data_IF_388555222910
#
_entry.id   IF_388555222910
#
_cell.length_a   1.000
_cell.length_b   1.000
_cell.length_c   1.000
_cell.angle_alpha   90.00
_cell.angle_beta   90.00
_cell.angle_gamma   90.00
#
_symmetry.space_group_name_H-M   'P 1'
#
loop_
_entity.id
_entity.type
_entity.pdbx_description
1 polymer ?
#
# COMPACT_ATOMS: atom_id res chain seq x y z
N UNK A 1 13.25 -30.77 47.60
CA UNK A 1 14.67 -30.19 46.17
C UNK A 1 13.93 -30.84 45.08
N UNK A 2 14.01 -32.18 44.94
CA UNK A 2 13.42 -32.25 43.59
C UNK A 2 11.90 -31.99 42.67
N UNK A 3 11.13 -31.24 43.65
CA UNK A 3 9.25 -30.88 43.15
C UNK A 3 9.74 -29.20 42.98
N UNK A 4 11.32 -28.78 43.31
CA UNK A 4 11.06 -27.18 43.04
C UNK A 4 11.90 -27.42 41.70
N UNK A 5 13.09 -27.78 41.44
CA UNK A 5 13.96 -27.87 40.50
C UNK A 5 12.61 -28.76 38.96
N UNK A 6 11.65 -29.44 39.23
CA UNK A 6 10.79 -29.87 38.24
C UNK A 6 9.74 -28.54 38.24
N UNK A 7 9.21 -28.36 39.03
CA UNK A 7 8.33 -26.33 38.59
C UNK A 7 9.10 -25.23 38.11
N UNK A 8 10.57 -25.50 37.81
CA UNK A 8 11.58 -24.67 37.60
C UNK A 8 11.73 -24.95 35.97
N UNK A 9 11.71 -26.42 35.83
CA UNK A 9 12.17 -26.70 34.38
C UNK A 9 10.60 -26.50 33.80
N UNK A 10 9.31 -26.57 34.06
CA UNK A 10 7.91 -26.63 33.88
C UNK A 10 8.19 -25.04 33.22
N UNK A 11 8.80 -23.98 34.06
CA UNK A 11 7.90 -22.52 33.68
C UNK A 11 9.32 -22.25 32.85
N UNK A 12 10.27 -22.56 33.07
CA UNK A 12 11.43 -22.00 32.05
C UNK A 12 11.07 -22.89 30.30
N UNK A 13 10.32 -24.18 30.26
CA UNK A 13 10.20 -24.42 29.05
C UNK A 13 9.03 -23.94 28.70
N UNK A 14 7.93 -23.35 28.93
CA UNK A 14 6.93 -22.62 28.67
C UNK A 14 7.16 -20.90 28.38
N UNK A 15 8.63 -20.55 28.66
CA UNK A 15 9.15 -19.33 28.32
C UNK A 15 9.90 -19.16 26.68
N UNK A 16 9.46 -20.41 25.95
CA UNK A 16 10.52 -20.43 24.72
C UNK A 16 9.84 -20.42 23.27
N UNK A 17 9.02 -19.81 23.36
CA UNK A 17 8.47 -19.51 22.20
C UNK A 17 7.23 -18.31 22.61
N UNK A 18 8.35 -16.96 22.68
CA UNK A 18 8.00 -15.25 22.21
C UNK A 18 8.49 -15.27 21.17
N UNK A 19 6.81 -14.90 20.06
CA UNK A 19 6.94 -14.28 19.03
C UNK A 19 5.93 -14.69 17.95
N UNK A 20 5.34 -14.25 17.03
CA UNK A 20 4.49 -13.82 16.05
C UNK A 20 4.74 -15.27 15.24
N UNK A 21 4.03 -16.39 15.45
CA UNK A 21 3.55 -18.00 14.74
C UNK A 21 3.09 -17.34 13.48
N UNK A 22 4.12 -17.22 12.40
CA UNK A 22 3.77 -18.01 11.07
C UNK A 22 3.65 -19.13 10.67
N UNK A 23 2.55 -19.29 9.56
CA UNK A 23 1.95 -20.18 8.73
C UNK A 23 2.49 -19.92 7.25
N UNK A 24 3.57 -20.66 6.52
CA UNK A 24 4.02 -20.64 5.19
C UNK A 24 3.02 -21.14 4.73
N UNK A 25 1.85 -20.69 3.96
CA UNK A 25 1.04 -20.91 2.98
C UNK A 25 1.14 -20.98 1.51
N UNK A 26 2.14 -20.22 1.13
CA UNK A 26 2.60 -20.34 -0.63
C UNK A 26 4.04 -20.56 -0.28
N UNK A 27 4.85 -20.65 -1.35
CA UNK A 27 6.32 -20.08 -1.86
C UNK A 27 6.38 -20.80 -3.18
N UNK A 28 7.50 -19.65 -3.93
CA UNK A 28 7.78 -20.21 -5.48
C UNK A 28 9.51 -19.53 -4.92
N UNK A 29 9.79 -19.38 -6.22
CA UNK A 29 11.34 -19.07 -6.50
C UNK A 29 11.29 -17.11 -6.23
N UNK A 30 9.74 -16.55 -6.37
CA UNK A 30 9.78 -15.15 -6.12
C UNK A 30 9.20 -14.81 -5.32
N UNK A 31 8.14 -15.94 -4.43
CA UNK A 31 7.07 -15.62 -3.28
C UNK A 31 7.10 -16.27 -2.26
N UNK A 32 7.13 -15.87 -1.15
CA UNK A 32 6.72 -16.38 -0.04
C UNK A 32 5.34 -15.70 0.39
N UNK A 33 4.46 -16.65 0.70
CA UNK A 33 3.19 -15.46 1.56
C UNK A 33 3.38 -16.90 3.08
N UNK A 34 3.18 -15.43 3.95
CA UNK A 34 2.83 -16.19 5.26
C UNK A 34 1.59 -15.58 5.26
N UNK A 35 0.48 -16.56 6.65
CA UNK A 35 -0.28 -15.62 7.49
C UNK A 35 -0.27 -15.83 8.85
N UNK A 36 -0.91 -15.10 9.90
CA UNK A 36 -0.95 -15.45 11.31
C UNK A 36 -1.96 -14.71 11.89
N UNK A 37 -2.41 -15.43 13.56
CA UNK A 37 -3.27 -14.94 13.89
C UNK A 37 -3.28 -13.69 14.67
N UNK A 38 -3.91 -12.86 15.61
CA UNK A 38 -4.23 -11.72 16.21
C UNK A 38 -3.64 -12.28 17.63
N UNK A 39 -2.52 -11.86 18.13
CA UNK A 39 -1.98 -12.37 19.26
C UNK A 39 -1.34 -11.51 20.15
N UNK A 40 -0.68 -11.26 21.56
CA UNK A 40 -0.35 -10.01 22.33
C UNK A 40 1.13 -10.06 21.88
N UNK A 41 1.84 -10.89 21.00
CA UNK A 41 3.49 -10.47 20.37
C UNK A 41 3.10 -9.87 18.69
N UNK A 42 2.13 -9.46 18.70
CA UNK A 42 2.12 -8.42 17.51
C UNK A 42 2.61 -6.90 17.87
N UNK A 43 3.20 -6.32 16.80
CA UNK A 43 3.89 -5.03 17.20
C UNK A 43 2.12 -3.89 17.80
N UNK A 44 2.38 -2.96 18.58
CA UNK A 44 1.70 -2.05 19.21
C UNK A 44 0.56 -1.19 18.11
N UNK A 45 1.86 -1.35 16.81
CA UNK A 45 1.64 -0.37 15.47
C UNK A 45 0.41 -0.96 14.37
N UNK A 46 0.42 -2.60 15.10
CA UNK A 46 -0.55 -3.14 14.10
C UNK A 46 -1.98 -3.33 14.52
N UNK A 47 -2.96 -2.65 13.71
CA UNK A 47 -4.36 -3.07 14.01
C UNK A 47 -5.15 -4.07 14.31
N UNK A 48 -5.22 -4.27 15.86
CA UNK A 48 -5.80 -5.54 16.26
C UNK A 48 -6.80 -6.18 16.38
N UNK A 49 -8.11 -4.93 15.60
CA UNK A 49 -9.00 -5.69 14.68
C UNK A 49 -9.75 -6.10 13.53
N UNK A 50 -8.48 -6.73 13.06
CA UNK A 50 -8.52 -7.47 11.96
C UNK A 50 -9.23 -8.32 11.50
N UNK A 51 -10.23 -8.66 10.64
CA UNK A 51 -11.10 -9.68 10.43
C UNK A 51 -11.48 -9.70 9.59
N UNK A 52 -11.76 -10.79 8.55
CA UNK A 52 -12.25 -11.04 7.19
C UNK A 52 -13.89 -10.22 7.29
N UNK A 53 -13.83 -9.70 6.11
CA UNK A 53 -14.87 -9.28 5.61
C UNK A 53 -16.07 -9.40 5.86
N UNK A 54 -17.61 -8.94 5.87
CA UNK A 54 -18.32 -9.44 6.38
C UNK A 54 -19.48 -8.64 5.81
N UNK A 55 -19.18 -7.42 4.61
CA UNK A 55 -19.87 -6.26 4.16
C UNK A 55 -20.32 -6.73 2.50
N UNK A 56 -21.22 -6.49 1.94
CA UNK A 56 -21.42 -6.73 0.82
C UNK A 56 -20.05 -7.23 -0.59
N UNK A 57 -18.96 -6.62 -0.22
CA UNK A 57 -17.79 -6.53 -0.94
C UNK A 57 -16.90 -7.70 -0.76
N UNK A 58 -17.32 -8.96 0.13
CA UNK A 58 -17.06 -10.04 -0.47
C UNK A 58 -16.74 -11.02 -0.85
N UNK A 59 -17.70 -10.48 -1.98
CA UNK A 59 -17.88 -11.46 -2.94
C UNK A 59 -16.88 -10.54 -4.07
N UNK A 60 -16.98 -9.63 -4.04
CA UNK A 60 -15.65 -9.08 -5.38
C UNK A 60 -14.31 -8.84 -4.35
N UNK A 61 -13.94 -9.48 -3.11
CA UNK A 61 -12.87 -9.04 -2.35
C UNK A 61 -11.43 -9.42 -3.30
N UNK A 62 -11.52 -10.72 -3.93
CA UNK A 62 -10.42 -10.64 -4.69
C UNK A 62 -10.20 -9.84 -5.75
N UNK A 63 -11.06 -9.20 -6.52
CA UNK A 63 -11.06 -8.35 -7.53
C UNK A 63 -10.19 -6.75 -7.05
N UNK A 64 -10.97 -6.79 -6.02
CA UNK A 64 -10.54 -5.40 -5.28
C UNK A 64 -9.16 -5.45 -4.53
N UNK A 65 -8.81 -6.70 -4.04
CA UNK A 65 -7.12 -6.36 -3.66
C UNK A 65 -6.72 -6.39 -5.24
N UNK A 66 -6.96 -6.84 -6.64
CA UNK A 66 -6.24 -7.09 -7.38
C UNK A 66 -5.94 -5.75 -8.33
N UNK A 67 -7.30 -5.05 -8.54
CA UNK A 67 -7.53 -3.97 -8.81
C UNK A 67 -6.18 -2.79 -7.72
N UNK A 68 -6.58 -3.25 -6.60
CA UNK A 68 -5.55 -1.95 -5.87
C UNK A 68 -4.28 -2.41 -6.04
N UNK A 69 -3.55 -3.58 -5.74
CA UNK A 69 -2.53 -3.98 -6.34
C UNK A 69 -1.69 -3.15 -7.22
N UNK A 70 -2.38 -3.64 -8.34
CA UNK A 70 -2.36 -3.06 -9.75
C UNK A 70 -2.07 -1.13 -10.00
N UNK A 71 -2.86 -0.46 -9.11
CA UNK A 71 -3.04 0.41 -9.18
C UNK A 71 -1.69 1.43 -8.39
N UNK A 72 -1.09 0.47 -7.61
CA UNK A 72 -0.36 1.40 -6.41
C UNK A 72 0.93 1.70 -7.16
N UNK A 73 1.60 2.86 -7.12
CA UNK A 73 2.67 3.22 -8.19
C UNK A 73 4.14 3.64 -6.90
N UNK A 74 5.75 3.52 -7.16
CA UNK A 74 6.92 3.97 -6.75
C UNK A 74 7.58 5.33 -6.87
N UNK A 75 7.33 6.46 -6.32
CA UNK A 75 8.11 7.69 -7.21
C UNK A 75 9.11 6.92 -7.09
N UNK A 76 10.27 6.47 -5.97
CA UNK A 76 11.57 6.37 -5.92
C UNK A 76 12.09 6.02 -7.19
N UNK A 77 11.68 4.98 -8.03
CA UNK A 77 12.53 4.55 -9.42
C UNK A 77 12.52 5.70 -10.56
N UNK A 78 11.62 6.52 -10.44
CA UNK A 78 11.44 7.73 -11.48
C UNK A 78 12.60 8.68 -11.89
N UNK A 79 13.81 8.23 -13.17
CA UNK A 79 14.55 9.14 -13.39
C UNK A 79 13.96 10.02 -14.65
N UNK A 80 13.25 10.31 -14.83
CA UNK A 80 12.18 10.85 -15.98
C UNK A 80 11.12 11.14 -15.52
N UNK A 81 10.92 12.65 -15.38
CA UNK A 81 9.25 12.33 -15.35
C UNK A 81 8.29 12.18 -14.05
N UNK A 82 7.44 12.57 -13.33
CA UNK A 82 6.57 12.66 -11.87
C UNK A 82 5.57 11.42 -12.29
N UNK A 83 5.82 10.47 -13.10
CA UNK A 83 5.12 9.24 -13.32
C UNK A 83 5.83 8.34 -12.55
N UNK A 84 4.96 7.71 -11.47
CA UNK A 84 5.14 6.74 -10.64
C UNK A 84 5.04 5.16 -11.14
N UNK A 85 6.29 4.55 -10.69
CA UNK A 85 6.10 3.07 -11.70
C UNK A 85 5.68 2.35 -10.80
N UNK A 86 4.85 1.77 -11.43
CA UNK A 86 3.65 0.50 -11.06
C UNK A 86 4.79 -0.42 -9.95
N UNK A 87 4.09 -0.82 -8.91
CA UNK A 87 5.04 -1.85 -8.04
C UNK A 87 4.50 -2.99 -8.50
N UNK A 88 3.48 -3.39 -8.88
CA UNK A 88 3.24 -4.79 -8.95
C UNK A 88 2.74 -4.80 -10.59
N UNK A 89 2.99 -5.94 -11.25
CA UNK A 89 2.63 -5.86 -12.56
C UNK A 89 1.00 -6.73 -12.63
N UNK A 90 -0.17 -6.93 -13.88
CA UNK A 90 -1.49 -7.04 -13.42
C UNK A 90 -1.69 -9.15 -12.83
N UNK A 91 -0.36 -9.47 -13.24
CA UNK A 91 -0.46 -10.90 -13.36
C UNK A 91 -0.05 -11.23 -11.98
N UNK A 92 0.96 -10.37 -11.14
CA UNK A 92 1.59 -10.64 -9.62
C UNK A 92 0.36 -10.21 -8.95
N UNK A 93 -0.48 -9.37 -9.06
CA UNK A 93 -1.84 -8.74 -8.35
C UNK A 93 -3.01 -9.40 -8.78
N UNK A 94 -2.73 -10.33 -9.48
CA UNK A 94 -4.09 -11.38 -9.89
C UNK A 94 -3.66 -12.31 -8.89
N UNK A 95 -2.25 -13.08 -9.15
CA UNK A 95 -1.80 -13.84 -8.30
C UNK A 95 -2.01 -13.98 -6.76
N UNK A 96 -1.54 -12.68 -6.21
CA UNK A 96 -1.66 -12.21 -4.90
C UNK A 96 -3.33 -12.17 -4.50
N UNK A 97 -3.99 -11.84 -5.16
CA UNK A 97 -5.75 -11.85 -4.77
C UNK A 97 -6.37 -12.99 -4.82
N UNK A 98 -5.65 -13.60 -5.65
CA UNK A 98 -6.45 -14.96 -5.64
C UNK A 98 -6.46 -15.94 -4.49
N UNK A 99 -4.87 -16.14 -4.25
CA UNK A 99 -4.21 -16.98 -2.78
C UNK A 99 -4.59 -16.09 -1.68
N UNK A 100 -4.49 -14.69 -1.76
CA UNK A 100 -5.17 -14.05 -0.37
C UNK A 100 -6.51 -14.26 -0.04
N UNK A 101 -7.19 -13.86 -1.04
CA UNK A 101 -9.04 -14.62 -1.16
C UNK A 101 -8.89 -15.78 -0.55
N UNK A 102 -8.36 -16.51 -1.13
CA UNK A 102 -8.42 -18.71 -0.91
C UNK A 102 -8.43 -18.70 0.53
N UNK A 103 -7.08 -17.91 1.15
CA UNK A 103 -6.42 -18.08 2.68
C UNK A 103 -7.57 -17.56 3.62
N UNK A 104 -7.96 -15.77 3.56
CA UNK A 104 -8.83 -15.49 4.25
C UNK A 104 -10.45 -16.39 4.63
N UNK A 105 -11.07 -17.12 3.71
CA UNK A 105 -12.03 -17.53 3.05
C UNK A 105 -12.07 -19.27 3.81
N UNK A 106 -10.42 -19.79 4.02
CA UNK A 106 -10.53 -21.06 4.76
C UNK A 106 -10.13 -21.10 5.72
N UNK A 107 -9.31 -19.41 6.33
CA UNK A 107 -7.90 -19.97 7.52
C UNK A 107 -9.01 -18.28 8.12
N UNK A 108 -10.22 -17.97 8.14
CA UNK A 108 -10.71 -16.88 9.18
C UNK A 108 -10.35 -16.11 10.25
N UNK A 109 -9.47 -17.10 10.96
CA UNK A 109 -8.94 -16.76 12.39
C UNK A 109 -7.50 -15.96 12.42
N UNK A 110 -7.03 -16.17 10.88
CA UNK A 110 -5.60 -15.54 10.52
C UNK A 110 -5.91 -14.31 9.76
N UNK A 111 -6.13 -13.05 10.49
CA UNK A 111 -6.61 -12.22 9.19
C UNK A 111 -5.22 -11.33 9.13
N UNK A 112 -4.01 -11.69 9.08
CA UNK A 112 -2.98 -11.10 8.27
C UNK A 112 -2.19 -12.05 7.64
N UNK A 113 -2.38 -11.32 6.77
CA UNK A 113 -1.24 -12.04 5.50
C UNK A 113 -0.06 -11.10 5.35
N UNK A 114 1.51 -12.20 5.43
CA UNK A 114 2.36 -11.35 4.72
C UNK A 114 3.13 -11.68 3.37
N UNK A 115 3.34 -10.72 2.55
CA UNK A 115 4.23 -11.07 1.49
C UNK A 115 4.90 -11.05 1.66
N UNK A 116 6.00 -11.53 1.21
CA UNK A 116 7.53 -11.31 1.00
C UNK A 116 7.71 -11.79 -1.05
N UNK A 117 8.50 -10.58 -1.19
CA UNK A 117 8.48 -11.15 -2.87
C UNK A 117 9.81 -10.68 -3.22
N UNK A 118 10.75 -11.04 -3.67
CA UNK A 118 11.83 -11.45 -4.30
C UNK A 118 12.24 -11.41 -6.10
N UNK A 119 12.78 -10.08 -6.16
CA UNK A 119 13.17 -9.97 -7.64
C UNK A 119 14.78 -10.18 -7.79
N UNK A 120 15.09 -11.06 -8.28
CA UNK A 120 16.81 -11.26 -9.21
C UNK A 120 17.37 -10.18 -9.66
N UNK A 121 18.26 -10.03 -9.10
CA UNK A 121 19.25 -8.61 -9.74
C UNK A 121 19.97 -9.42 -10.74
N UNK A 122 19.34 -9.11 -11.97
CA UNK A 122 20.32 -9.89 -13.14
C UNK A 122 22.04 -9.69 -13.47
N UNK A 123 22.65 -8.53 -12.49
CA UNK A 123 24.03 -8.62 -12.54
C UNK A 123 24.89 -9.43 -11.39
N UNK A 124 23.82 -9.74 -10.13
CA UNK A 124 24.65 -10.35 -9.19
C UNK A 124 23.60 -11.66 -8.73
N UNK A 125 23.27 -12.49 -9.91
CA UNK A 125 22.21 -12.88 -9.19
C UNK A 125 22.93 -14.02 -8.56
N UNK A 126 22.01 -14.98 -7.57
CA UNK A 126 22.01 -15.63 -6.02
C UNK A 126 22.87 -14.87 -5.14
N UNK A 127 23.04 -13.65 -5.13
CA UNK A 127 24.19 -13.16 -4.08
C UNK A 127 23.40 -11.35 -3.94
N UNK A 128 22.50 -11.33 -4.83
CA UNK A 128 21.77 -9.93 -4.91
C UNK A 128 20.47 -9.88 -5.36
N UNK A 129 19.17 -9.34 -4.47
CA UNK A 129 18.08 -8.93 -4.97
C UNK A 129 17.36 -7.84 -4.48
N UNK A 130 16.12 -7.66 -4.91
CA UNK A 130 15.52 -6.83 -4.44
C UNK A 130 13.83 -7.47 -4.17
N UNK A 131 13.46 -6.54 -2.99
CA UNK A 131 12.79 -7.43 -2.02
C UNK A 131 11.76 -6.54 -1.50
N UNK A 132 10.63 -7.13 -1.72
CA UNK A 132 9.72 -6.34 -1.24
C UNK A 132 8.71 -7.41 0.16
N UNK A 133 8.57 -6.25 0.96
CA UNK A 133 7.71 -6.81 1.93
C UNK A 133 6.39 -6.27 2.30
N UNK A 134 5.14 -6.41 2.66
CA UNK A 134 4.17 -6.06 3.22
C UNK A 134 2.76 -6.97 3.47
N UNK A 135 2.06 -6.11 4.51
CA UNK A 135 0.71 -6.93 5.35
C UNK A 135 -0.11 -6.37 4.32
N UNK A 136 -1.36 -7.44 4.18
CA UNK A 136 -2.98 -7.45 3.74
C UNK A 136 -3.53 -7.57 5.05
N UNK A 137 -4.43 -7.10 5.27
CA UNK A 137 -5.42 -7.27 6.42
C UNK A 137 -6.60 -6.82 6.10
N UNK A 138 -8.14 -7.44 6.34
CA UNK A 138 -9.48 -6.77 5.95
C UNK A 138 -9.35 -6.48 7.75
N UNK A 139 -10.49 -5.14 7.78
CA UNK A 139 -11.32 -4.90 8.59
C UNK A 139 -12.64 -5.36 8.46
N UNK A 140 -13.61 -4.91 9.27
CA UNK A 140 -14.99 -4.75 9.16
C UNK A 140 -15.43 -3.89 7.80
N UNK A 141 -14.75 -3.13 7.54
CA UNK A 141 -15.30 -1.69 6.40
C UNK A 141 -13.71 -1.56 5.16
N UNK A 142 -12.75 -1.94 5.61
CA UNK A 142 -11.57 -1.31 4.78
C UNK A 142 -10.97 -2.86 4.62
N UNK A 143 -9.87 -2.75 3.82
CA UNK A 143 -9.09 -3.48 3.21
C UNK A 143 -7.62 -2.95 3.57
N UNK A 144 -6.86 -3.09 4.25
CA UNK A 144 -5.01 -2.04 4.61
C UNK A 144 -3.75 -3.13 4.01
N UNK A 145 -3.44 -2.13 3.42
CA UNK A 145 -2.13 -2.64 2.73
C UNK A 145 -0.37 -1.79 3.53
N UNK A 146 -0.07 -2.53 4.26
CA UNK A 146 1.16 -1.87 4.87
C UNK A 146 2.19 -2.25 4.18
N UNK A 147 3.07 -1.47 3.75
CA UNK A 147 4.64 -1.61 3.08
C UNK A 147 5.44 -1.47 4.00
N UNK A 148 6.28 -2.42 4.41
CA UNK A 148 7.41 -2.51 5.34
C UNK A 148 8.67 -2.64 4.45
N UNK A 149 8.88 -3.09 3.54
CA UNK A 149 10.06 -2.48 2.45
C UNK A 149 9.15 -2.53 1.13
N UNK A 150 9.97 -2.10 0.08
CA UNK A 150 9.63 -1.71 -1.40
C UNK A 150 10.45 -1.41 -1.97
N UNK A 151 11.02 -2.83 -2.78
CA UNK A 151 12.31 -2.88 -4.06
C UNK A 151 13.21 -2.31 -3.19
N UNK A 152 13.54 -3.03 -2.16
CA UNK A 152 14.85 -2.68 -1.78
C UNK A 152 16.06 -3.76 -1.65
N UNK A 153 17.22 -3.18 -1.89
CA UNK A 153 18.36 -3.93 -2.04
C UNK A 153 19.01 -4.65 -1.03
N UNK A 154 18.95 -6.08 -1.24
CA UNK A 154 19.60 -7.19 -0.27
C UNK A 154 20.93 -7.84 -0.90
N UNK A 155 21.72 -7.56 -0.52
CA UNK A 155 22.91 -8.13 -0.56
C UNK A 155 23.43 -9.71 0.51
N UNK A 156 24.22 -10.79 -0.03
CA UNK A 156 24.54 -11.82 0.54
C UNK A 156 25.90 -12.27 0.37
N UNK A 157 26.61 -12.35 1.02
CA UNK A 157 27.75 -12.72 0.67
C UNK A 157 27.94 -14.57 0.21
N UNK A 158 27.17 -15.13 0.24
CA UNK A 158 27.41 -16.30 -0.43
C UNK A 158 26.04 -16.86 -1.21
N UNK A 159 25.62 -17.56 -1.78
CA UNK A 159 24.71 -18.10 -2.52
C UNK A 159 23.39 -18.02 -1.95
N UNK A 160 22.34 -17.12 -1.83
CA UNK A 160 21.03 -17.32 -0.71
C UNK A 160 20.02 -18.32 -0.95
N UNK A 161 19.39 -18.53 0.16
CA UNK A 161 18.95 -19.50 0.13
C UNK A 161 17.02 -19.43 0.48
N UNK A 162 16.00 -19.86 0.04
CA UNK A 162 14.55 -19.59 1.07
C UNK A 162 14.26 -19.02 1.60
N UNK A 163 15.62 -19.33 3.27
CA UNK A 163 15.27 -18.43 4.17
C UNK A 163 15.84 -17.62 4.69
N UNK A 164 16.76 -17.16 3.78
CA UNK A 164 17.48 -15.98 3.55
C UNK A 164 16.78 -14.56 3.07
N UNK A 165 15.64 -14.99 2.08
CA UNK A 165 15.15 -14.01 2.20
C UNK A 165 13.48 -13.61 2.43
N UNK A 166 13.05 -14.94 2.70
CA UNK A 166 11.67 -15.39 3.53
C UNK A 166 11.74 -14.97 4.91
N UNK A 167 12.52 -14.89 5.46
CA UNK A 167 12.74 -15.17 7.05
C UNK A 167 12.39 -13.58 7.12
N UNK A 168 11.12 -12.87 7.60
CA UNK A 168 10.96 -11.50 8.02
C UNK A 168 10.69 -11.38 9.78
N UNK A 169 11.35 -10.19 10.21
CA UNK A 169 10.37 -10.23 11.59
C UNK A 169 9.77 -9.09 11.68
N UNK A 170 8.48 -9.20 11.91
CA UNK A 170 7.68 -7.59 12.18
C UNK A 170 7.97 -7.33 13.35
N UNK A 171 8.30 -7.66 14.34
CA UNK A 171 9.28 -7.22 15.47
C UNK A 171 10.09 -6.65 15.48
N UNK A 172 10.57 -6.55 14.81
CA UNK A 172 12.08 -5.61 14.49
C UNK A 172 12.47 -4.62 13.35
N UNK A 173 10.77 -4.50 12.77
CA UNK A 173 10.77 -3.59 11.57
C UNK A 173 10.47 -2.25 12.41
N UNK A 174 11.94 -1.57 12.16
CA UNK A 174 11.99 -0.39 12.26
C UNK A 174 11.70 0.43 10.41
N UNK A 175 10.98 1.05 10.23
CA UNK A 175 10.38 1.88 9.08
C UNK A 175 12.12 2.25 8.33
N UNK A 176 12.64 1.55 7.48
CA UNK A 176 14.16 2.34 7.16
C UNK A 176 13.40 2.88 6.14
N UNK A 177 13.86 4.51 5.75
CA UNK A 177 13.28 5.78 4.57
C UNK A 177 12.52 5.50 4.87
N UNK A 178 12.42 6.99 3.67
CA UNK A 178 10.63 7.22 3.33
C UNK A 178 10.25 6.56 1.88
N UNK A 179 9.76 5.48 3.06
CA UNK A 179 8.58 4.43 2.07
C UNK A 179 7.54 5.48 1.41
N UNK A 180 7.34 5.35 0.47
CA UNK A 180 5.97 6.21 -0.29
C UNK A 180 5.61 5.27 -1.80
N UNK A 181 4.66 4.82 -1.23
CA UNK A 181 3.56 4.41 -2.02
C UNK A 181 2.65 5.55 -3.04
N UNK A 182 2.87 5.29 -3.77
CA UNK A 182 2.35 6.55 -4.81
C UNK A 182 0.90 5.98 -5.55
N UNK A 183 -0.26 6.58 -4.79
CA UNK A 183 -1.90 6.66 -5.31
C UNK A 183 -1.94 7.43 -6.42
N UNK A 184 -2.18 6.83 -7.58
CA UNK A 184 -2.71 8.09 -8.98
C UNK A 184 -4.37 8.76 -8.63
N UNK A 185 -4.13 10.07 -9.39
CA UNK A 185 -5.34 10.70 -9.18
C UNK A 185 -6.54 9.47 -9.27
N UNK A 186 -6.74 8.80 -10.41
CA UNK A 186 -7.65 8.61 -10.79
C UNK A 186 -8.11 7.42 -9.79
N UNK A 187 -7.47 7.38 -9.00
CA UNK A 187 -7.69 5.81 -7.70
C UNK A 187 -8.37 6.78 -6.16
N UNK A 188 -7.84 8.02 -6.15
CA UNK A 188 -8.13 8.68 -5.30
C UNK A 188 -9.88 8.90 -5.07
N UNK A 189 -10.20 8.44 -3.94
CA UNK A 189 -11.14 8.51 -3.65
C UNK A 189 -11.66 7.18 -3.00
N UNK A 190 -11.09 6.33 -3.61
CA UNK A 190 -11.55 4.51 -3.62
C UNK A 190 -10.34 3.88 -2.23
N UNK A 191 -8.65 5.26 -2.65
CA UNK A 191 -7.46 4.34 -2.16
C UNK A 191 -7.60 6.01 -1.37
N UNK A 192 -6.94 5.81 -0.31
CA UNK A 192 -6.52 6.77 0.64
C UNK A 192 -5.28 5.86 1.32
N UNK A 193 -4.33 7.20 1.62
CA UNK A 193 -3.35 7.03 2.38
C UNK A 193 -3.93 6.83 4.30
N UNK A 194 -3.51 5.52 5.10
CA UNK A 194 -3.93 5.79 6.48
C UNK A 194 -3.43 6.97 7.08
N UNK A 195 -4.71 7.84 7.87
CA UNK A 195 -3.97 9.09 9.10
C UNK A 195 -3.70 8.71 9.80
N UNK A 196 -2.73 8.55 10.79
CA UNK A 196 -2.41 8.48 12.14
C UNK A 196 -3.77 10.06 13.12
N UNK A 197 -3.41 9.36 14.32
CA UNK A 197 -4.33 10.77 15.35
C UNK A 197 -3.98 12.02 15.24
N UNK A 198 -2.97 12.14 14.62
CA UNK A 198 -2.16 13.66 14.34
C UNK A 198 -3.00 13.99 12.79
N UNK A 199 -3.59 13.18 11.95
CA UNK A 199 -3.97 13.18 10.67
C UNK A 199 -2.72 13.07 9.86
N UNK A 200 -2.01 13.31 9.95
CA UNK A 200 -0.85 12.92 8.78
C UNK A 200 -0.13 11.48 8.44
N UNK A 201 -0.77 11.85 6.78
CA UNK A 201 -0.75 10.61 5.76
C UNK A 201 1.01 10.02 5.89
N UNK A 202 -0.03 8.74 6.06
CA UNK A 202 1.76 7.41 6.22
C UNK A 202 1.41 6.98 4.55
N UNK A 203 2.18 7.39 4.09
CA UNK A 203 2.86 6.58 2.91
C UNK A 203 2.46 5.87 2.16
N UNK A 204 3.26 4.49 2.89
CA UNK A 204 3.55 3.03 3.18
C UNK A 204 2.48 2.45 3.23
N UNK A 205 1.36 2.55 4.20
CA UNK A 205 -0.30 2.45 4.47
C UNK A 205 -1.24 2.86 4.03
N UNK A 206 -1.81 1.96 2.90
CA UNK A 206 -2.44 2.40 2.10
C UNK A 206 -4.33 1.49 2.41
N UNK A 207 -4.90 2.41 2.40
CA UNK A 207 -6.57 2.12 2.88
C UNK A 207 -7.50 1.68 1.90
N UNK A 208 -8.25 0.89 1.64
CA UNK A 208 -9.21 0.85 0.41
C UNK A 208 -10.65 0.34 1.61
N UNK A 209 -11.22 1.62 1.58
CA UNK A 209 -12.53 1.71 1.98
C UNK A 209 -13.75 0.79 1.34
N UNK A 210 -14.44 0.02 1.78
CA UNK A 210 -15.63 -0.96 1.47
C UNK A 210 -17.00 -0.26 1.50
N UNK A 211 -17.10 0.63 2.65
CA UNK A 211 -18.31 1.06 2.30
C UNK A 211 -18.06 2.74 2.05
N UNK A 212 -17.93 3.30 0.80
CA UNK A 212 -18.29 4.52 -0.06
C UNK A 212 -19.73 4.91 0.58
N UNK A 213 -20.54 4.50 1.25
CA UNK A 213 -21.84 5.82 2.07
C UNK A 213 -21.28 7.00 2.47
N UNK A 214 -20.52 7.12 2.90
CA UNK A 214 -19.62 8.31 3.71
C UNK A 214 -18.81 9.05 2.62
N UNK A 215 -18.42 9.00 1.34
CA UNK A 215 -17.92 9.99 1.02
C UNK A 215 -18.81 10.97 0.64
N UNK A 216 -19.80 11.03 1.07
CA UNK A 216 -20.86 12.00 1.09
C UNK A 216 -20.75 13.92 2.10
N UNK A 217 -19.98 13.09 2.92
CA UNK A 217 -19.87 14.50 3.87
C UNK A 217 -18.60 14.79 4.24
N UNK A 218 -17.47 15.07 3.19
CA UNK A 218 -16.54 16.03 3.73
C UNK A 218 -17.18 17.60 3.51
N UNK A 219 -17.80 17.91 5.00
CA UNK A 219 -18.12 18.87 5.21
C UNK A 219 -17.06 19.94 5.17
N UNK A 220 -17.35 20.52 4.00
CA UNK A 220 -16.02 22.06 3.70
C UNK A 220 -16.51 22.58 4.50
N UNK A 221 -15.81 22.82 6.04
CA UNK A 221 -16.05 23.52 6.85
C UNK A 221 -15.06 24.68 6.22
N UNK A 222 -16.46 26.09 5.94
CA UNK A 222 -15.83 27.64 6.00
C UNK A 222 -14.29 27.83 5.55
N UNK A 223 -13.93 28.04 4.65
CA UNK A 223 -12.82 29.01 3.83
C UNK A 223 -14.50 29.95 2.87
N UNK A 224 -14.01 30.93 2.72
CA UNK A 224 -14.81 32.46 2.55
C UNK A 224 -15.01 32.56 0.54
N UNK A 225 -15.80 32.44 0.04
CA UNK A 225 -16.11 32.67 -1.38
C UNK A 225 -14.91 33.43 -1.20
N UNK A 226 -13.94 33.26 -1.97
CA UNK A 226 -12.91 34.12 -3.52
C UNK A 226 -13.59 33.29 -4.52
N UNK A 227 -14.38 34.33 -5.43
CA UNK A 227 -15.01 34.27 -6.52
C UNK A 227 -14.56 34.28 -7.62
N UNK A 228 -14.96 33.50 -8.77
CA UNK A 228 -14.17 34.23 -10.37
C UNK A 228 -12.81 34.13 -10.87
N UNK A 229 -12.17 34.94 -10.07
CA UNK A 229 -11.14 35.51 -10.72
C UNK A 229 -9.78 33.96 -11.20
N UNK A 230 -9.69 33.15 -10.06
CA UNK A 230 -8.85 32.04 -10.85
C UNK A 230 -8.93 31.46 -11.83
N UNK A 231 -10.12 30.91 -11.92
CA UNK A 231 -10.70 30.29 -13.36
C UNK A 231 -10.35 30.94 -14.77
N UNK A 232 -10.76 32.99 -14.02
CA UNK A 232 -10.64 33.34 -15.52
C UNK A 232 -8.71 33.65 -16.12
N UNK A 233 -7.81 33.35 -14.88
CA UNK A 233 -6.58 33.88 -15.05
C UNK A 233 -6.08 32.36 -15.71
N UNK A 234 -6.77 31.32 -15.20
CA UNK A 234 -6.39 30.00 -16.30
C UNK A 234 -6.31 29.96 -17.64
N UNK A 235 -7.44 30.39 -18.04
CA UNK A 235 -8.07 30.36 -18.87
C UNK A 235 -7.70 31.27 -20.16
N UNK A 236 -6.75 32.46 -19.42
CA UNK A 236 -6.63 33.70 -20.15
C UNK A 236 -4.80 33.06 -20.29
N UNK A 237 -4.19 32.37 -19.47
CA UNK A 237 -2.78 31.77 -19.79
C UNK A 237 -2.98 30.77 -20.80
N UNK A 238 -3.94 29.63 -20.32
CA UNK A 238 -4.06 28.95 -21.73
C UNK A 238 -4.61 29.47 -23.16
N UNK A 239 -5.39 30.73 -23.04
CA UNK A 239 -5.22 31.49 -24.37
C UNK A 239 -3.89 31.81 -25.07
N UNK A 240 -3.41 32.61 -24.02
CA UNK A 240 -1.85 32.93 -25.06
C UNK A 240 -0.89 31.63 -25.12
N UNK A 241 -1.04 30.17 -24.32
CA UNK A 241 -0.25 29.51 -24.72
C UNK A 241 -0.59 28.66 -26.63
N UNK A 242 -1.95 28.97 -26.55
CA UNK A 242 -2.27 28.85 -27.68
C UNK A 242 -1.94 29.71 -29.20
N UNK A 243 -1.68 31.08 -28.34
CA UNK A 243 -1.16 31.62 -29.61
C UNK A 243 0.42 31.37 -29.62
N UNK A 244 0.50 31.37 -28.69
CA UNK A 244 2.45 30.91 -28.64
C UNK A 244 2.81 29.41 -29.74
N UNK A 245 1.92 28.96 -29.50
CA UNK A 245 1.98 27.70 -30.75
C UNK A 245 1.63 27.85 -32.07
N UNK A 246 0.93 28.99 -31.78
CA UNK A 246 0.09 29.78 -33.42
C UNK A 246 -1.36 28.58 -33.79
N UNK A 247 -1.64 28.48 -33.25
CA UNK A 247 -2.80 27.32 -32.96
C UNK A 247 -3.96 28.03 -33.32
N UNK A 248 -4.20 29.32 -33.04
CA UNK A 248 -4.90 30.14 -33.16
C UNK A 248 -4.91 31.86 -33.58
N UNK A 249 -5.20 32.40 -34.37
CA UNK A 249 -5.16 33.52 -34.97
C UNK A 249 -4.78 34.87 -33.70
N UNK A 250 -3.99 35.95 -33.89
CA UNK A 250 -4.06 36.88 -33.41
C UNK A 250 -5.58 37.76 -33.33
N UNK A 251 -6.58 37.51 -33.94
CA UNK A 251 -7.67 38.21 -34.43
C UNK A 251 -8.88 36.93 -33.78
N UNK A 252 -8.83 35.89 -33.82
CA UNK A 252 -9.61 34.95 -32.81
C UNK A 252 -9.36 34.90 -31.18
N UNK A 253 -7.43 35.42 -30.85
CA UNK A 253 -6.90 35.58 -29.61
C UNK A 253 -7.69 36.91 -28.70
N UNK A 254 -7.66 38.13 -29.78
CA UNK A 254 -8.82 39.10 -29.14
C UNK A 254 -9.99 38.81 -28.97
N UNK A 255 -10.47 38.18 -29.88
CA UNK A 255 -12.14 38.15 -29.89
C UNK A 255 -12.21 37.31 -28.13
N UNK A 256 -11.58 36.31 -28.38
CA UNK A 256 -11.89 35.20 -27.06
C UNK A 256 -11.57 35.79 -25.73
N UNK A 257 -10.70 36.38 -25.90
CA UNK A 257 -9.93 37.37 -24.67
C UNK A 257 -10.99 38.32 -24.02
N UNK A 258 -11.34 38.88 -25.19
CA UNK A 258 -12.47 40.05 -24.56
C UNK A 258 -13.56 39.29 -23.88
N UNK A 259 -14.19 38.16 -24.66
CA UNK A 259 -15.31 37.04 -24.37
C UNK A 259 -14.97 36.44 -22.93
N UNK A 260 -13.58 36.23 -22.14
CA UNK A 260 -13.09 35.76 -21.03
C UNK A 260 -13.33 37.22 -19.99
N UNK A 261 -12.85 38.26 -20.48
CA UNK A 261 -12.68 39.45 -19.80
C UNK A 261 -13.95 39.64 -19.67
N UNK A 262 -15.09 39.91 -20.32
CA UNK A 262 -16.40 40.53 -20.32
C UNK A 262 -17.15 39.11 -19.02
N UNK A 263 -16.47 38.00 -18.59
CA UNK A 263 -17.19 36.76 -17.75
C UNK A 263 -16.65 37.11 -16.56
N UNK A 264 -15.97 38.25 -16.18
CA UNK A 264 -15.37 38.57 -14.60
C UNK A 264 -16.02 39.79 -14.19
#
# INVERSE_FOLDING_TARGET
MNRVIVLFFIIFSSSCFAGIRKELNYSSDSIAFYSFESGPDLPSWLDQNASYLKNREKNNFKNLIADVLFQMGNKNDSLVNDSALRIFPKELSQEIAQRASEKFQNSPSQPYQLWILKKEDMINPGRRIRRTVFLIYPTADSIHFIFLELNQFIDFQTPYTFQDWSNYSLSESKQKQPLEVFIPDSAMGILSYFKDEKGESKKFHIVYKTDLSDSGNIKIKNQPKETNSKDAEKRLMELKSLLDKKLISEEEYKKKRAEILKSL
#
